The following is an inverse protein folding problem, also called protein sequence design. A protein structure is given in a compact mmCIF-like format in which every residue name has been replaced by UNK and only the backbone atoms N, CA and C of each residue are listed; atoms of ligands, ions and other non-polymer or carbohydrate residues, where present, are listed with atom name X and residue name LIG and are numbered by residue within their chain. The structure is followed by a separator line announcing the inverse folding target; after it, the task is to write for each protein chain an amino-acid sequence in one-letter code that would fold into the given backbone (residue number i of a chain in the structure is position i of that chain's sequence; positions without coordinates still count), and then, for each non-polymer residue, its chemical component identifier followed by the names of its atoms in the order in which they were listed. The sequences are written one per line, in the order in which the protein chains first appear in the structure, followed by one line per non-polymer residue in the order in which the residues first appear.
data_IF_139427797830
#
_entry.id   IF_139427797830
#
_cell.length_a   1.000
_cell.length_b   1.000
_cell.length_c   1.000
_cell.angle_alpha   90.00
_cell.angle_beta   90.00
_cell.angle_gamma   90.00
#
_symmetry.space_group_name_H-M   'P 1'
#
loop_
_entity.id
_entity.type
_entity.pdbx_description
1 polymer ?
#
# COMPACT_ATOMS: atom_id res chain seq x y z
N UNK A 1 -11.62 -25.41 23.51
CA UNK A 1 -11.26 -25.74 22.23
C UNK A 1 -10.04 -25.13 22.77
N UNK A 2 -8.62 -25.84 23.10
CA UNK A 2 -7.58 -25.64 23.92
C UNK A 2 -6.50 -26.40 23.95
N UNK A 3 -6.86 -27.65 24.01
CA UNK A 3 -5.61 -28.26 23.83
C UNK A 3 -4.87 -28.94 22.21
N UNK A 4 -5.88 -28.67 21.64
CA UNK A 4 -5.89 -29.28 19.63
C UNK A 4 -5.28 -27.69 19.08
N UNK A 5 -5.08 -27.05 19.65
CA UNK A 5 -4.23 -25.35 19.17
C UNK A 5 -2.96 -25.35 19.60
N UNK A 6 -2.65 -25.95 21.26
CA UNK A 6 -1.60 -25.61 21.95
C UNK A 6 -0.68 -26.48 21.31
N UNK A 7 -1.08 -28.41 20.91
CA UNK A 7 -0.63 -29.04 20.34
C UNK A 7 -0.24 -28.81 19.01
N UNK A 8 -0.80 -28.02 18.13
CA UNK A 8 -0.85 -27.85 16.95
C UNK A 8 0.52 -26.37 16.51
N UNK A 9 0.60 -25.67 17.86
CA UNK A 9 1.51 -24.51 17.81
C UNK A 9 2.59 -25.20 19.01
N UNK A 10 2.88 -26.12 19.34
CA UNK A 10 3.86 -26.70 19.38
C UNK A 10 4.67 -27.69 18.87
N UNK A 11 4.01 -28.36 17.86
CA UNK A 11 4.25 -29.31 16.94
C UNK A 11 4.94 -28.46 15.94
N UNK A 12 4.33 -27.24 15.78
CA UNK A 12 5.51 -26.12 15.02
C UNK A 12 6.20 -25.69 15.32
N UNK A 13 6.24 -25.53 16.52
CA UNK A 13 7.77 -25.28 17.07
C UNK A 13 9.00 -26.11 17.15
N UNK A 14 8.79 -26.84 16.85
CA UNK A 14 9.43 -28.37 16.91
C UNK A 14 10.14 -28.94 15.65
N UNK A 15 10.03 -28.19 14.29
CA UNK A 15 10.68 -28.68 13.33
C UNK A 15 11.95 -27.31 13.24
N UNK A 16 12.87 -28.20 13.26
CA UNK A 16 14.00 -27.25 13.08
C UNK A 16 14.34 -26.77 11.45
N UNK A 17 14.52 -25.72 11.68
CA UNK A 17 14.56 -24.34 10.16
C UNK A 17 16.31 -24.37 10.53
N UNK A 18 16.62 -24.86 9.65
CA UNK A 18 17.84 -25.02 9.10
C UNK A 18 17.97 -23.55 8.08
N UNK A 19 18.27 -22.26 9.04
CA UNK A 19 18.30 -21.25 8.99
C UNK A 19 19.71 -21.10 7.77
N UNK A 20 20.52 -20.62 7.04
CA UNK A 20 21.57 -20.12 6.33
C UNK A 20 22.02 -18.80 6.47
N UNK A 21 20.96 -18.06 7.45
CA UNK A 21 21.47 -16.17 8.11
C UNK A 21 20.89 -16.50 9.17
N UNK A 22 21.88 -17.31 9.88
CA UNK A 22 22.03 -17.74 11.46
C UNK A 22 22.85 -17.23 12.22
N UNK A 23 22.84 -16.58 12.79
CA UNK A 23 23.69 -16.16 14.14
C UNK A 23 24.26 -14.80 14.87
N UNK A 24 22.92 -13.97 14.82
CA UNK A 24 23.66 -12.30 15.48
C UNK A 24 22.23 -11.94 15.98
N UNK A 25 21.12 -12.16 15.75
CA UNK A 25 19.68 -11.21 15.97
C UNK A 25 19.97 -11.63 17.30
N UNK A 26 19.63 -10.90 18.12
CA UNK A 26 19.83 -10.49 20.38
C UNK A 26 18.56 -11.24 20.23
N UNK A 27 18.24 -12.62 20.25
CA UNK A 27 17.03 -13.12 20.39
C UNK A 27 15.47 -12.91 19.71
N UNK A 28 15.76 -11.87 19.28
CA UNK A 28 14.56 -11.66 18.30
C UNK A 28 14.21 -12.51 17.28
N UNK A 29 13.53 -12.77 17.18
CA UNK A 29 12.60 -13.94 16.56
C UNK A 29 11.43 -13.73 15.72
N UNK A 30 10.74 -13.86 14.47
CA UNK A 30 9.39 -13.59 13.80
C UNK A 30 8.42 -13.37 14.69
N UNK A 31 8.18 -14.58 15.87
CA UNK A 31 7.25 -14.69 16.24
C UNK A 31 7.25 -13.04 17.52
N UNK A 32 8.13 -12.36 17.82
CA UNK A 32 8.17 -10.84 18.18
C UNK A 32 7.57 -9.67 17.09
N UNK A 33 7.52 -9.95 15.70
CA UNK A 33 6.92 -8.82 15.32
C UNK A 33 5.57 -9.54 14.62
N UNK A 34 5.03 -11.09 15.05
CA UNK A 34 3.94 -11.21 14.81
C UNK A 34 3.31 -10.91 16.17
N UNK A 35 3.64 -10.95 17.26
CA UNK A 35 3.38 -9.84 18.42
C UNK A 35 3.66 -8.64 17.80
N UNK A 36 3.70 -8.28 18.10
CA UNK A 36 3.91 -6.47 17.87
C UNK A 36 2.59 -6.28 16.87
N UNK A 37 2.43 -6.99 15.88
CA UNK A 37 1.05 -7.03 14.96
C UNK A 37 -0.13 -7.19 15.69
N UNK A 38 -0.18 -8.01 16.32
CA UNK A 38 -1.44 -8.52 16.83
C UNK A 38 -1.57 -7.72 17.71
N UNK A 39 -0.74 -6.93 18.73
CA UNK A 39 -0.82 -5.67 19.35
C UNK A 39 -1.29 -4.43 18.96
N UNK A 40 -0.88 -4.10 17.97
CA UNK A 40 -1.37 -2.86 17.17
C UNK A 40 -2.55 -3.22 16.80
N UNK A 41 -2.91 -4.30 16.15
CA UNK A 41 -4.74 -4.20 15.75
C UNK A 41 -5.29 -4.35 17.02
N UNK A 42 -5.15 -4.68 18.09
CA UNK A 42 -5.55 -4.91 19.25
C UNK A 42 -5.79 -3.27 20.23
N UNK A 43 -5.12 -2.74 20.01
CA UNK A 43 -4.65 -1.05 20.29
C UNK A 43 -5.80 -0.33 19.25
N UNK A 44 -5.84 -0.42 17.85
CA UNK A 44 -6.73 -0.08 16.99
C UNK A 44 -7.97 -0.42 17.38
N UNK A 45 -8.02 -1.64 17.61
CA UNK A 45 -9.42 -2.31 17.71
C UNK A 45 -10.29 -1.73 18.82
N UNK A 46 -9.17 -1.75 20.03
CA UNK A 46 -9.66 -1.67 21.18
C UNK A 46 -10.25 0.61 21.03
N UNK A 47 -9.43 0.87 20.03
CA UNK A 47 -9.94 2.17 20.27
C UNK A 47 -10.65 2.85 19.38
N UNK A 48 -11.31 2.10 18.06
CA UNK A 48 -12.60 2.43 17.23
C UNK A 48 -13.48 1.92 18.00
N UNK A 49 -13.51 0.53 18.59
CA UNK A 49 -14.45 0.16 19.91
C UNK A 49 -14.91 1.41 20.91
N UNK A 50 -13.93 2.16 21.29
CA UNK A 50 -14.21 2.99 22.89
C UNK A 50 -14.77 4.20 22.42
N UNK A 51 -14.16 4.33 21.07
CA UNK A 51 -15.16 5.22 20.27
C UNK A 51 -16.47 5.08 19.79
N UNK A 52 -16.97 3.92 19.05
CA UNK A 52 -18.01 3.70 18.89
C UNK A 52 -19.07 3.08 20.33
N UNK A 53 -18.50 3.02 21.55
CA UNK A 53 -18.97 2.88 23.04
C UNK A 53 -18.98 4.08 23.33
N UNK A 54 -18.81 5.37 22.71
CA UNK A 54 -18.71 6.92 23.66
C UNK A 54 -17.77 7.01 24.78
N UNK A 55 -16.96 5.67 24.70
CA UNK A 55 -15.98 5.93 25.99
C UNK A 55 -14.77 7.32 25.76
N UNK A 56 -14.24 7.17 24.19
CA UNK A 56 -13.37 7.56 24.19
C UNK A 56 -13.88 9.09 22.70
N UNK A 57 -13.01 10.30 23.03
CA UNK A 57 -13.59 11.24 22.06
C UNK A 57 -12.80 10.72 20.73
N UNK A 58 -13.50 11.05 19.81
CA UNK A 58 -12.86 11.55 18.10
C UNK A 58 -11.25 11.44 18.11
N UNK A 59 -10.96 12.28 18.81
CA UNK A 59 -9.49 12.91 19.24
C UNK A 59 -8.30 12.12 19.87
N UNK A 60 -9.05 11.44 21.01
CA UNK A 60 -8.42 10.22 21.67
C UNK A 60 -8.14 9.01 20.90
N UNK A 61 -9.13 9.16 19.95
CA UNK A 61 -9.77 7.51 18.94
C UNK A 61 -8.35 7.42 18.21
N UNK A 62 -8.36 8.45 17.71
CA UNK A 62 -7.33 9.22 16.37
C UNK A 62 -6.02 8.77 16.86
N UNK A 63 -5.68 9.46 18.19
CA UNK A 63 -3.97 9.27 18.85
C UNK A 63 -4.33 7.69 19.05
N UNK A 64 -4.67 6.59 19.66
CA UNK A 64 -5.11 5.47 19.44
C UNK A 64 -4.88 4.78 18.61
N UNK A 65 -5.62 5.19 17.68
CA UNK A 65 -5.37 4.39 15.80
C UNK A 65 -4.11 4.96 15.50
N UNK A 66 -3.05 6.05 15.38
CA UNK A 66 -2.29 6.45 15.11
C UNK A 66 -0.86 5.78 15.97
N UNK A 67 -0.85 5.43 17.23
CA UNK A 67 -0.25 4.42 18.18
C UNK A 67 -0.50 2.66 17.72
N UNK A 68 -1.29 2.53 17.69
CA UNK A 68 -1.72 1.16 17.49
C UNK A 68 -1.25 1.24 15.84
N UNK A 69 -1.12 2.08 14.63
CA UNK A 69 -0.37 1.33 13.32
C UNK A 69 0.70 1.56 13.14
N UNK A 70 1.46 2.89 14.39
CA UNK A 70 2.73 2.88 14.10
C UNK A 70 3.49 1.15 15.06
N UNK A 71 2.75 0.61 15.90
CA UNK A 71 3.04 -0.66 16.36
C UNK A 71 3.14 -1.99 15.47
N UNK A 72 2.05 -1.49 14.57
CA UNK A 72 1.27 -2.96 13.52
C UNK A 72 2.82 -2.96 12.72
N UNK A 73 3.20 -1.34 11.95
CA UNK A 73 3.92 -0.90 10.87
C UNK A 73 5.32 -2.14 11.69
N UNK A 74 6.10 -1.33 12.67
CA UNK A 74 7.04 -1.72 13.21
C UNK A 74 7.12 -3.24 13.77
N UNK A 75 5.84 -3.78 14.09
CA UNK A 75 5.87 -5.04 13.90
C UNK A 75 5.52 -5.64 12.51
N UNK A 76 5.61 -5.30 11.47
CA UNK A 76 5.67 -5.92 9.76
C UNK A 76 6.81 -5.82 9.88
N UNK A 77 7.30 -4.78 9.62
CA UNK A 77 8.81 -4.40 9.10
C UNK A 77 9.98 -5.92 9.55
N UNK A 78 9.65 -5.61 11.47
CA UNK A 78 10.44 -7.03 12.08
C UNK A 78 9.72 -8.22 11.85
N UNK A 79 8.63 -8.41 11.48
CA UNK A 79 8.03 -9.62 11.02
C UNK A 79 8.93 -9.54 9.44
N UNK A 80 9.13 -9.26 8.86
CA UNK A 80 9.44 -9.37 7.10
C UNK A 80 10.44 -9.62 6.86
N UNK A 81 11.67 -8.59 7.66
CA UNK A 81 13.17 -8.64 8.24
C UNK A 81 13.55 -9.77 8.74
N UNK A 82 12.22 -10.52 10.05
CA UNK A 82 13.11 -12.04 10.82
C UNK A 82 12.56 -13.37 10.03
N UNK A 83 11.59 -12.90 9.46
CA UNK A 83 10.74 -14.37 8.44
C UNK A 83 12.12 -14.60 7.41
N UNK A 84 12.18 -16.10 7.59
CA UNK A 84 13.14 -16.81 6.80
C UNK A 84 13.01 -16.74 4.95
N UNK A 85 14.19 -15.69 4.41
CA UNK A 85 13.42 -16.26 2.87
C UNK A 85 12.78 -16.96 2.11
N UNK A 86 12.16 -17.19 1.88
CA UNK A 86 11.49 -18.78 1.11
C UNK A 86 12.32 -19.10 -0.20
N UNK A 87 13.45 -20.23 -0.29
CA UNK A 87 13.85 -20.32 -1.47
C UNK A 87 12.68 -20.49 -2.93
N UNK A 88 12.38 -20.00 -3.16
CA UNK A 88 11.27 -19.93 -4.66
C UNK A 88 11.91 -20.57 -6.02
N UNK A 89 12.02 -21.94 -6.12
CA UNK A 89 12.35 -22.04 -7.68
C UNK A 89 11.41 -21.33 -8.65
N UNK A 90 12.19 -20.98 -10.17
CA UNK A 90 11.04 -20.79 -11.17
C UNK A 90 9.92 -21.38 -11.42
N UNK A 91 9.74 -22.51 -11.36
CA UNK A 91 8.64 -23.56 -11.45
C UNK A 91 7.91 -23.57 -10.59
N UNK A 92 7.64 -22.78 -9.58
CA UNK A 92 6.65 -22.05 -8.29
C UNK A 92 5.70 -20.83 -9.05
N UNK A 93 6.10 -20.12 -10.40
CA UNK A 93 5.46 -19.31 -10.94
C UNK A 93 3.82 -20.21 -11.43
N UNK A 94 2.69 -19.38 -11.18
CA UNK A 94 1.40 -19.09 -11.34
C UNK A 94 1.03 -19.57 -13.03
N UNK A 95 1.89 -18.70 -13.35
CA UNK A 95 1.81 -18.16 -14.91
C UNK A 95 3.29 -18.85 -15.52
N UNK A 96 3.26 -18.90 -16.92
CA UNK A 96 4.37 -18.76 -18.25
C UNK A 96 5.01 -17.53 -18.00
N UNK A 97 5.94 -16.92 -17.82
CA UNK A 97 6.23 -15.40 -18.43
C UNK A 97 5.82 -15.03 -19.81
N UNK A 98 5.60 -16.07 -20.93
CA UNK A 98 5.35 -16.63 -21.82
C UNK A 98 4.01 -15.30 -22.36
N UNK A 99 3.29 -15.71 -20.97
CA UNK A 99 1.49 -14.94 -20.86
C UNK A 99 1.68 -13.69 -20.56
N UNK A 100 2.92 -12.91 -19.69
CA UNK A 100 2.45 -11.99 -19.16
C UNK A 100 2.76 -10.72 -20.24
N UNK A 101 3.11 -10.76 -21.49
CA UNK A 101 3.17 -10.14 -22.69
C UNK A 101 1.26 -10.18 -22.61
N UNK A 102 1.23 -10.83 -22.85
CA UNK A 102 -0.49 -11.41 -23.64
C UNK A 102 -1.65 -10.34 -22.53
N UNK A 103 -1.51 -11.15 -21.47
CA UNK A 103 -2.43 -10.83 -20.13
C UNK A 103 -2.10 -9.15 -20.01
N UNK A 104 -0.31 -8.54 -20.28
CA UNK A 104 -0.61 -7.08 -19.78
C UNK A 104 -1.40 -6.39 -21.12
N UNK A 105 -1.51 -7.14 -22.25
CA UNK A 105 -2.28 -6.23 -23.60
C UNK A 105 -3.67 -6.27 -23.37
N UNK A 106 -4.26 -7.28 -22.95
CA UNK A 106 -5.39 -7.72 -23.08
C UNK A 106 -5.91 -6.90 -21.40
N UNK A 107 -5.28 -6.89 -20.29
CA UNK A 107 -5.86 -6.22 -19.34
C UNK A 107 -6.15 -4.93 -19.60
N UNK A 108 -4.46 -4.31 -20.08
CA UNK A 108 -4.38 -3.04 -20.44
C UNK A 108 -5.91 -2.34 -21.73
N UNK A 109 -6.04 -2.97 -22.21
CA UNK A 109 -6.88 -2.96 -23.49
C UNK A 109 -8.32 -2.49 -23.08
N UNK A 110 -8.69 -3.62 -22.20
CA UNK A 110 -9.74 -3.25 -21.63
C UNK A 110 -9.98 -2.70 -20.76
N UNK A 111 -9.14 -2.60 -19.55
CA UNK A 111 -9.00 -0.82 -18.54
C UNK A 111 -9.15 0.21 -19.48
N UNK A 112 -8.37 0.48 -20.76
CA UNK A 112 -8.66 1.97 -21.72
C UNK A 112 -10.11 1.63 -22.50
N UNK A 113 -10.42 1.17 -22.76
CA UNK A 113 -11.57 0.90 -23.75
C UNK A 113 -12.88 0.32 -22.33
N UNK A 114 -12.50 -0.27 -21.16
CA UNK A 114 -13.61 0.00 -20.11
C UNK A 114 -14.05 1.80 -19.69
N UNK A 115 -12.53 2.42 -19.65
CA UNK A 115 -12.69 3.93 -19.01
C UNK A 115 -12.89 4.83 -20.04
N UNK A 116 -12.65 4.90 -21.35
CA UNK A 116 -13.21 5.60 -22.51
C UNK A 116 -14.74 4.87 -22.57
N UNK A 117 -15.56 3.76 -22.67
CA UNK A 117 -17.00 3.51 -22.63
C UNK A 117 -17.47 4.07 -21.24
N UNK A 118 -17.36 3.74 -19.78
CA UNK A 118 -17.56 4.46 -18.77
C UNK A 118 -17.38 6.10 -19.18
N UNK A 119 -16.57 6.46 -18.93
CA UNK A 119 -16.45 8.11 -19.19
C UNK A 119 -17.39 8.65 -20.18
N UNK A 120 -17.84 7.97 -21.57
CA UNK A 120 -18.29 8.51 -22.43
C UNK A 120 -19.73 8.76 -21.92
N UNK A 121 -20.24 7.69 -21.31
CA UNK A 121 -21.22 6.95 -20.77
C UNK A 121 -21.77 7.90 -19.44
N UNK A 122 -20.85 7.68 -18.40
CA UNK A 122 -21.05 8.49 -16.74
C UNK A 122 -20.96 9.49 -16.83
N UNK A 123 -20.10 9.89 -17.45
CA UNK A 123 -19.16 11.65 -17.25
C UNK A 123 -18.60 11.87 -18.47
N UNK A 124 -20.03 12.29 -19.48
CA UNK A 124 -19.08 12.96 -20.87
C UNK A 124 -18.50 14.68 -20.79
N UNK A 125 -18.82 15.28 -19.36
CA UNK A 125 -18.37 16.49 -19.19
C UNK A 125 -16.95 16.70 -18.32
N UNK A 126 -16.54 15.14 -18.16
CA UNK A 126 -15.36 15.46 -17.24
C UNK A 126 -14.33 14.36 -17.78
N UNK A 127 -13.96 14.81 -19.11
CA UNK A 127 -12.70 13.83 -19.36
C UNK A 127 -11.82 13.59 -18.88
N UNK A 128 -10.89 14.05 -18.03
CA UNK A 128 -10.18 13.72 -17.14
C UNK A 128 -10.05 12.25 -16.66
N UNK A 129 -11.02 11.73 -16.06
CA UNK A 129 -11.24 10.43 -15.38
C UNK A 129 -10.95 9.37 -16.74
N UNK A 130 -11.49 9.63 -18.51
CA UNK A 130 -11.25 8.95 -19.22
C UNK A 130 -9.29 8.83 -19.46
N UNK A 131 -9.40 10.25 -19.50
CA UNK A 131 -8.13 10.51 -19.54
C UNK A 131 -6.88 9.54 -18.73
N UNK A 132 -7.47 9.36 -17.57
CA UNK A 132 -6.80 8.75 -16.07
C UNK A 132 -6.41 6.94 -16.51
N UNK A 133 -7.99 6.63 -16.90
CA UNK A 133 -8.22 5.68 -17.34
C UNK A 133 -7.37 4.81 -18.10
N UNK A 134 -7.26 5.46 -19.55
CA UNK A 134 -6.05 5.58 -20.73
C UNK A 134 -4.66 5.39 -20.10
N UNK A 135 -4.24 6.45 -19.62
CA UNK A 135 -3.02 6.49 -19.12
C UNK A 135 -2.25 5.31 -17.87
N UNK A 136 -3.31 4.84 -17.44
CA UNK A 136 -2.71 3.63 -16.05
C UNK A 136 -3.57 2.03 -17.42
N UNK A 137 -4.46 2.19 -18.36
CA UNK A 137 -4.07 1.00 -19.08
C UNK A 137 -3.41 0.85 -20.05
N UNK A 138 -2.41 2.56 -20.48
CA UNK A 138 -1.02 2.30 -20.90
C UNK A 138 0.04 2.12 -19.94
N UNK A 139 0.13 1.97 -18.79
CA UNK A 139 0.95 1.82 -17.76
C UNK A 139 1.35 0.13 -18.07
N UNK A 140 -0.04 -0.29 -18.00
CA UNK A 140 0.02 -1.83 -17.99
C UNK A 140 0.42 -2.64 -19.13
N UNK A 141 0.24 -2.31 -20.47
CA UNK A 141 0.26 -2.66 -21.80
C UNK A 141 1.46 -2.49 -21.84
N UNK A 142 2.29 -1.06 -21.52
CA UNK A 142 3.54 -0.71 -21.99
C UNK A 142 4.34 -1.69 -22.14
N UNK A 143 4.62 -2.43 -21.31
CA UNK A 143 6.07 -3.71 -20.99
C UNK A 143 6.07 -4.43 -22.35
N UNK A 144 4.64 -4.45 -22.47
CA UNK A 144 4.74 -5.46 -23.71
C UNK A 144 4.51 -4.57 -25.17
N UNK A 145 3.97 -3.89 -25.31
CA UNK A 145 4.14 -2.62 -26.04
C UNK A 145 5.64 -2.17 -26.55
N UNK A 146 6.31 -1.65 -26.32
CA UNK A 146 7.48 -1.56 -26.44
C UNK A 146 8.78 -2.80 -25.59
N UNK A 147 9.29 -3.60 -26.23
CA UNK A 147 10.28 -4.56 -25.39
C UNK A 147 11.29 -3.88 -25.56
N UNK A 148 11.81 -4.37 -24.10
CA UNK A 148 13.62 -3.77 -23.91
C UNK A 148 13.04 -2.03 -23.78
N UNK A 149 12.28 -1.47 -23.77
CA UNK A 149 11.34 0.20 -23.90
C UNK A 149 12.40 0.73 -21.88
N UNK A 150 12.71 0.55 -21.04
CA UNK A 150 13.48 1.00 -19.84
C UNK A 150 13.93 2.21 -20.10
N UNK A 151 14.38 2.43 -21.28
CA UNK A 151 15.20 4.06 -21.26
C UNK A 151 14.25 5.16 -22.15
N UNK A 152 13.05 4.22 -22.81
CA UNK A 152 12.13 5.21 -23.56
C UNK A 152 11.36 6.21 -22.89
N UNK A 153 11.48 7.22 -23.87
CA UNK A 153 10.68 8.17 -22.72
C UNK A 153 9.58 8.56 -22.60
N UNK A 154 8.33 7.61 -23.48
CA UNK A 154 7.12 7.61 -22.91
C UNK A 154 7.27 6.67 -21.60
N UNK A 155 7.64 6.11 -21.39
CA UNK A 155 7.91 5.04 -20.18
C UNK A 155 7.78 6.04 -18.70
N UNK A 156 8.67 6.64 -18.69
CA UNK A 156 9.30 7.96 -17.88
C UNK A 156 7.68 8.94 -17.96
N UNK A 157 7.38 9.52 -19.19
CA UNK A 157 5.99 10.02 -18.93
C UNK A 157 4.56 9.59 -18.76
N UNK A 158 4.59 8.54 -18.81
CA UNK A 158 3.98 7.79 -17.82
C UNK A 158 3.80 7.47 -16.68
N UNK A 159 4.86 7.17 -16.17
CA UNK A 159 5.42 7.22 -14.30
C UNK A 159 4.97 8.80 -14.51
N UNK A 160 5.68 10.03 -14.78
CA UNK A 160 5.76 11.10 -13.81
C UNK A 160 4.41 11.55 -14.36
N UNK A 161 3.67 11.34 -15.35
CA UNK A 161 2.41 12.07 -15.48
C UNK A 161 1.33 11.27 -15.07
N UNK A 162 1.47 10.07 -14.74
CA UNK A 162 -0.30 9.38 -13.55
C UNK A 162 0.22 10.38 -12.25
N UNK A 163 1.19 10.87 -11.57
CA UNK A 163 0.91 11.60 -9.94
C UNK A 163 0.52 13.24 -10.53
N UNK A 164 1.10 13.64 -11.65
CA UNK A 164 0.36 14.88 -12.38
C UNK A 164 -1.27 15.09 -12.40
N UNK A 165 -1.53 14.01 -13.24
CA UNK A 165 -3.23 14.01 -13.37
C UNK A 165 -4.09 13.52 -12.14
N UNK A 166 -3.50 12.54 -11.52
CA UNK A 166 -4.22 12.39 -10.44
C UNK A 166 -4.33 13.92 -9.49
N UNK A 167 -3.11 14.23 -9.62
CA UNK A 167 -3.18 15.49 -8.40
C UNK A 167 -3.75 16.69 -9.23
N UNK A 168 -4.15 16.64 -10.46
CA UNK A 168 -4.90 17.51 -11.48
C UNK A 168 -6.27 17.50 -11.30
N UNK A 169 -6.95 16.10 -11.37
CA UNK A 169 -8.11 15.61 -10.37
C UNK A 169 -8.46 15.69 -9.43
N UNK A 170 -7.81 15.97 -8.47
CA UNK A 170 -7.87 15.81 -6.86
C UNK A 170 -8.37 17.90 -6.83
N UNK A 171 -7.07 18.45 -7.35
CA UNK A 171 -7.51 20.17 -7.51
C UNK A 171 -8.58 20.47 -8.16
N UNK A 172 -8.69 19.84 -9.41
CA UNK A 172 -10.29 20.35 -10.11
C UNK A 172 -11.38 19.90 -9.14
N UNK A 173 -11.89 18.94 -8.86
CA UNK A 173 -12.60 17.78 -8.08
C UNK A 173 -13.11 18.22 -6.61
N UNK A 174 -12.01 18.08 -6.08
CA UNK A 174 -11.93 18.36 -4.50
C UNK A 174 -11.35 19.13 -4.24
N UNK A 175 -10.74 19.97 -4.93
CA UNK A 175 -10.17 21.16 -3.86
C UNK A 175 -10.64 22.07 -2.74
N UNK A 176 -11.79 21.95 -2.69
CA UNK A 176 -12.73 22.91 -1.38
C UNK A 176 -12.64 21.92 -0.13
N UNK A 177 -12.83 20.96 -0.56
CA UNK A 177 -12.69 19.78 0.49
C UNK A 177 -11.87 19.41 1.11
N UNK A 178 -10.55 19.40 0.58
CA UNK A 178 -9.47 18.85 0.43
C UNK A 178 -8.74 20.15 1.15
N UNK A 179 -9.26 21.19 0.85
CA UNK A 179 -8.80 22.87 2.10
C UNK A 179 -8.94 22.20 3.43
N UNK A 180 -10.17 22.17 3.35
CA UNK A 180 -11.16 22.42 4.45
C UNK A 180 -10.79 21.12 5.25
N UNK A 181 -10.46 20.05 4.96
CA UNK A 181 -9.69 18.86 5.46
C UNK A 181 -7.84 19.36 6.07
N UNK A 182 -7.48 20.13 5.43
CA UNK A 182 -5.72 20.17 5.30
C UNK A 182 -5.82 21.85 6.34
N UNK A 183 -7.34 22.01 6.71
CA UNK A 183 -7.43 23.27 7.55
C UNK A 183 -7.56 22.70 8.86
N UNK A 184 -7.79 21.14 9.10
CA UNK A 184 -7.87 21.00 10.16
C UNK A 184 -6.59 20.08 11.18
N UNK A 185 -5.95 21.24 11.97
CA UNK A 185 -4.63 20.50 12.16
C UNK A 185 -4.75 19.24 12.39
N UNK A 186 -5.97 18.58 13.27
CA UNK A 186 -5.74 17.40 14.40
C UNK A 186 -6.16 16.27 12.62
N UNK A 187 -7.03 16.25 11.66
CA UNK A 187 -6.84 16.05 10.58
C UNK A 187 -5.79 15.93 9.86
N UNK A 188 -4.86 16.90 9.80
CA UNK A 188 -3.61 17.25 8.89
C UNK A 188 -2.36 16.39 9.62
N UNK A 189 -2.67 16.50 10.45
CA UNK A 189 -1.22 15.51 11.56
C UNK A 189 -1.40 13.87 11.20
N UNK A 190 -2.74 13.52 11.74
CA UNK A 190 -3.45 12.39 11.16
C UNK A 190 -2.99 11.87 9.57
N UNK A 191 -3.17 12.77 8.94
CA UNK A 191 -2.83 11.79 7.42
C UNK A 191 -1.75 12.23 7.10
N UNK A 192 -0.71 13.17 7.42
CA UNK A 192 0.84 13.18 6.95
C UNK A 192 1.20 11.87 7.96
N UNK A 193 0.77 11.88 9.29
CA UNK A 193 1.59 10.77 10.06
C UNK A 193 1.11 9.29 9.37
N UNK A 194 -0.04 8.87 9.16
CA UNK A 194 -0.57 7.46 7.99
C UNK A 194 0.35 8.11 6.46
N UNK A 195 0.23 8.76 6.04
CA UNK A 195 1.29 8.85 4.52
C UNK A 195 2.65 8.73 4.53
N UNK A 196 3.27 9.10 6.10
CA UNK A 196 4.81 8.88 6.30
C UNK A 196 5.11 7.45 6.99
N UNK A 197 4.61 6.98 7.59
CA UNK A 197 4.31 5.70 8.16
C UNK A 197 3.74 4.54 7.35
N UNK A 198 2.93 4.91 5.88
CA UNK A 198 3.10 3.69 4.82
C UNK A 198 4.33 4.08 3.85
N UNK A 199 5.02 5.41 3.74
CA UNK A 199 6.18 5.42 2.75
C UNK A 199 7.28 4.99 3.48
N UNK A 200 7.42 4.87 4.73
CA UNK A 200 7.97 4.28 5.76
C UNK A 200 8.03 2.94 5.56
N UNK A 201 6.89 2.45 5.95
CA UNK A 201 6.47 0.72 5.64
C UNK A 201 7.10 0.24 4.24
N UNK A 202 6.46 1.39 3.27
CA UNK A 202 6.84 0.64 1.91
C UNK A 202 8.45 0.39 1.84
N UNK A 203 9.51 1.53 1.96
CA UNK A 203 10.74 1.50 1.66
C UNK A 203 11.79 0.46 2.73
N UNK A 204 10.87 0.26 4.03
CA UNK A 204 11.44 -0.88 4.72
C UNK A 204 11.25 -2.75 4.25
N UNK A 205 10.05 -2.52 3.75
CA UNK A 205 9.62 -4.08 3.16
C UNK A 205 10.37 -3.94 1.95
N UNK A 206 10.20 -2.87 1.07
CA UNK A 206 10.83 -3.36 -0.22
C UNK A 206 12.55 -3.32 -0.58
N UNK A 207 12.81 -3.44 0.90
CA UNK A 207 14.62 -3.58 1.00
C UNK A 207 15.11 -1.98 0.39
N UNK A 208 14.45 -1.04 0.20
CA UNK A 208 15.27 0.30 0.05
C UNK A 208 15.77 0.96 1.79
N UNK A 209 15.26 0.48 2.46
CA UNK A 209 15.67 0.98 4.06
C UNK A 209 15.98 -0.14 4.47
N UNK A 210 17.12 -0.97 5.14
CA UNK A 210 17.37 -2.39 5.80
C UNK A 210 18.60 -2.00 6.81
N UNK A 211 18.22 -2.87 7.77
CA UNK A 211 19.43 -3.01 8.55
C UNK A 211 20.14 -4.14 8.82
N UNK A 212 21.40 -4.29 8.47
CA UNK A 212 22.36 -5.49 8.43
C UNK A 212 22.71 -5.61 9.40
N UNK A 213 22.55 -6.43 10.29
CA UNK A 213 22.77 -7.17 11.60
C UNK A 213 23.41 -8.53 11.89
N UNK A 214 25.04 -8.19 10.30
CA UNK A 214 25.50 -9.39 9.93
C UNK A 214 27.24 -9.42 10.10
N UNK A 215 28.04 -10.34 10.75
CA UNK A 215 29.30 -10.32 10.90
C UNK A 215 29.48 -11.01 9.43
N UNK A 216 30.07 -9.78 8.76
CA UNK A 216 30.35 -9.57 7.58
C UNK A 216 29.74 -8.82 6.43
N UNK A 217 29.08 -7.98 6.99
CA UNK A 217 28.87 -6.73 6.35
C UNK A 217 30.56 -5.66 5.88
N UNK A 218 29.75 -4.76 4.60
CA UNK A 218 31.35 -4.20 4.17
C UNK A 218 31.78 -3.51 5.20
N UNK A 219 33.15 -3.70 5.15
CA UNK A 219 33.60 -2.02 6.30
C UNK A 219 34.21 -0.88 5.95
N UNK A 220 33.56 -0.42 4.72
CA UNK A 220 34.13 0.46 3.50
C UNK A 220 32.48 1.09 3.13
N UNK A 221 32.60 2.74 3.58
CA UNK A 221 31.41 2.97 3.28
C UNK A 221 31.30 3.33 1.66
N UNK A 222 30.22 2.98 1.05
CA UNK A 222 29.72 2.33 -0.48
C UNK A 222 29.06 3.13 -0.75
N UNK A 223 29.32 4.08 -1.54
CA UNK A 223 27.99 5.17 -2.37
C UNK A 223 28.23 5.00 -3.90
N UNK A 224 27.13 4.07 -4.61
CA UNK A 224 27.21 4.05 -5.76
C UNK A 224 25.62 4.35 -6.40
N UNK A 225 25.71 4.41 -7.99
CA UNK A 225 24.47 4.94 -8.54
C UNK A 225 24.27 3.99 -9.50
N UNK A 226 23.46 3.06 -9.69
CA UNK A 226 22.73 1.93 -10.03
C UNK A 226 22.03 2.32 -10.82
N UNK A 227 21.47 1.94 -12.37
CA UNK A 227 20.09 1.88 -13.20
C UNK A 227 19.65 0.51 -12.91
N UNK A 228 18.39 0.76 -11.98
CA UNK A 228 17.69 0.30 -11.33
C UNK A 228 16.49 -0.11 -12.33
N UNK A 229 15.78 -0.99 -12.56
CA UNK A 229 14.46 -0.94 -13.22
C UNK A 229 13.20 -0.68 -12.19
N UNK A 230 12.65 0.15 -11.92
CA UNK A 230 11.52 0.15 -11.50
C UNK A 230 10.25 0.69 -12.09
N UNK A 231 9.20 0.29 -12.40
CA UNK A 231 7.93 0.63 -12.56
C UNK A 231 7.98 0.95 -14.06
N UNK A 232 7.96 -0.03 -14.94
CA UNK A 232 8.44 0.63 -16.39
C UNK A 232 10.02 0.60 -17.00
N UNK A 233 10.57 1.83 -16.14
CA UNK A 233 11.63 2.19 -16.77
C UNK A 233 12.73 2.38 -15.62
N UNK A 234 14.49 2.10 -16.01
CA UNK A 234 15.47 2.41 -15.52
C UNK A 234 15.84 3.59 -14.72
N UNK A 235 15.59 3.39 -13.51
CA UNK A 235 15.73 4.50 -12.54
C UNK A 235 17.70 4.82 -11.84
N UNK A 236 17.93 5.87 -11.95
CA UNK A 236 19.33 6.07 -11.45
C UNK A 236 19.13 5.85 -9.61
N UNK A 237 19.35 4.83 -9.40
CA UNK A 237 19.37 4.53 -7.70
C UNK A 237 20.78 4.85 -7.39
N UNK A 238 20.73 5.87 -6.40
CA UNK A 238 21.48 5.72 -5.18
C UNK A 238 21.74 5.10 -4.54
N UNK A 239 22.50 4.44 -3.80
CA UNK A 239 22.79 3.14 -3.03
C UNK A 239 23.86 3.75 -2.12
N UNK A 240 23.46 3.56 -0.80
CA UNK A 240 24.47 4.10 0.46
C UNK A 240 24.36 3.46 1.64
N UNK A 241 25.75 2.70 1.61
CA UNK A 241 26.03 1.69 2.44
C UNK A 241 26.92 2.16 3.57
N UNK A 242 26.35 2.00 4.93
CA UNK A 242 27.08 3.13 6.32
C UNK A 242 27.12 1.71 7.02
N UNK A 243 28.82 1.37 6.89
CA UNK A 243 29.17 0.31 7.80
C UNK A 243 29.35 0.60 9.28
N UNK A 244 29.30 1.73 9.81
CA UNK A 244 29.40 2.51 11.36
C UNK A 244 27.94 2.22 11.86
N UNK A 245 26.57 2.57 11.35
CA UNK A 245 25.38 2.50 11.54
C UNK A 245 24.89 1.18 10.60
N UNK A 246 24.69 0.05 10.61
CA UNK A 246 24.55 -1.13 10.05
C UNK A 246 23.06 -0.90 9.32
N UNK A 247 23.39 0.11 8.45
CA UNK A 247 22.03 0.98 7.74
C UNK A 247 22.35 0.75 5.78
N UNK A 248 21.29 0.55 5.28
CA UNK A 248 21.28 0.42 3.96
C UNK A 248 20.55 1.22 3.64
N UNK A 249 20.36 2.48 2.46
CA UNK A 249 19.39 2.90 2.18
C UNK A 249 19.70 3.23 0.61
N UNK A 250 18.96 2.75 -0.05
CA UNK A 250 18.63 2.80 -1.98
C UNK A 250 17.69 4.16 -1.82
N UNK A 251 17.84 5.07 -2.69
CA UNK A 251 16.75 6.16 -3.34
C UNK A 251 16.92 6.32 -4.70
N UNK A 252 15.78 6.16 -5.32
CA UNK A 252 15.88 6.62 -6.85
C UNK A 252 14.34 7.68 -6.73
N UNK A 253 14.42 8.43 -7.89
CA UNK A 253 13.38 9.08 -8.80
C UNK A 253 11.90 8.25 -8.70
N UNK A 254 11.96 7.36 -9.18
CA UNK A 254 10.88 6.58 -9.46
C UNK A 254 10.51 5.98 -7.97
N UNK A 255 11.22 5.69 -7.16
CA UNK A 255 10.39 5.24 -5.95
C UNK A 255 10.12 6.55 -5.13
N UNK A 256 10.48 7.61 -5.32
CA UNK A 256 10.00 8.94 -4.41
C UNK A 256 8.68 9.06 -5.29
N UNK A 257 8.77 9.03 -6.34
CA UNK A 257 7.41 9.52 -7.55
C UNK A 257 6.45 8.37 -6.81
N UNK A 258 6.31 7.07 -6.81
CA UNK A 258 5.38 6.02 -6.77
C UNK A 258 5.33 5.69 -5.60
N UNK A 259 6.13 5.97 -4.30
CA UNK A 259 5.88 5.59 -2.94
C UNK A 259 5.58 6.83 -2.51
N UNK A 260 5.76 8.22 -3.06
CA UNK A 260 5.23 9.57 -2.60
C UNK A 260 3.73 9.82 -2.95
N UNK A 261 3.75 9.16 -4.14
CA UNK A 261 2.11 9.00 -4.44
C UNK A 261 1.13 8.60 -3.81
N UNK A 262 1.47 7.17 -3.71
CA UNK A 262 0.42 6.03 -2.84
C UNK A 262 0.40 6.27 -1.38
N UNK A 263 1.47 7.21 -0.74
CA UNK A 263 1.65 7.70 0.23
C UNK A 263 0.87 8.76 0.61
N UNK A 264 0.96 9.91 -0.26
CA UNK A 264 0.11 11.08 -0.47
C UNK A 264 -1.25 10.88 -0.43
N UNK A 265 -1.51 9.60 -1.54
CA UNK A 265 -2.93 9.48 -1.44
C UNK A 265 -3.52 8.61 -0.19
N UNK A 266 -2.91 7.91 0.55
CA UNK A 266 -3.46 7.27 1.40
C UNK A 266 -3.33 8.04 2.81
N UNK A 267 -2.79 9.00 3.04
CA UNK A 267 -2.28 10.49 3.76
C UNK A 267 -3.52 10.84 3.74
N UNK A 268 -4.41 11.35 2.67
CA UNK A 268 -5.16 12.43 2.10
C UNK A 268 -6.17 11.41 2.44
N UNK A 269 -6.75 10.33 2.10
CA UNK A 269 -7.79 9.15 2.45
C UNK A 269 -8.23 9.35 4.46
N UNK A 270 -7.04 9.28 5.06
CA UNK A 270 -6.73 9.14 6.41
C UNK A 270 -7.15 10.18 7.20
N UNK A 271 -7.01 11.44 6.28
CA UNK A 271 -7.32 12.69 6.82
C UNK A 271 -8.72 12.84 6.83
N UNK A 272 -9.21 12.51 5.40
CA UNK A 272 -10.93 12.71 5.12
C UNK A 272 -11.03 12.25 6.42
N UNK A 273 -11.24 10.73 6.21
CA UNK A 273 -11.70 9.88 7.59
C UNK A 273 -11.22 10.55 9.33
N UNK A 274 -10.44 11.10 9.68
CA UNK A 274 -10.27 11.76 10.88
C UNK A 274 -10.95 12.94 10.97
N UNK A 275 -11.10 13.95 9.70
CA UNK A 275 -12.40 14.69 9.69
C UNK A 275 -13.44 14.41 10.09
N UNK A 276 -13.99 13.13 9.54
CA UNK A 276 -15.32 12.55 9.56
C UNK A 276 -15.54 12.04 11.38
N UNK A 277 -14.99 11.64 11.86
CA UNK A 277 -15.01 11.57 12.29
C UNK A 277 -15.14 12.78 13.89
N UNK A 278 -14.76 13.84 13.65
CA UNK A 278 -14.68 14.58 14.17
C UNK A 278 -16.16 15.60 14.00
N UNK A 279 -16.30 15.50 12.84
CA UNK A 279 -17.59 16.09 12.44
C UNK A 279 -19.10 15.47 12.65
N UNK A 280 -18.91 14.04 13.06
CA UNK A 280 -20.28 13.38 13.31
C UNK A 280 -20.35 13.94 15.43
N UNK A 281 -19.47 13.81 15.80
CA UNK A 281 -19.42 14.23 16.97
C UNK A 281 -19.91 15.51 17.21
N UNK A 282 -19.36 16.49 16.10
CA UNK A 282 -20.10 17.79 16.38
C UNK A 282 -21.53 17.92 16.21
N UNK A 283 -22.06 17.37 15.09
CA UNK A 283 -23.42 17.04 14.60
C UNK A 283 -24.16 16.23 15.68
N UNK A 284 -23.62 15.37 16.62
CA UNK A 284 -24.73 14.57 17.03
C UNK A 284 -25.51 13.18 16.67
N UNK A 285 -24.98 13.05 15.03
CA UNK A 285 -25.67 12.23 14.13
C UNK A 285 -25.06 11.48 13.79
N UNK A 286 -25.47 10.19 13.77
CA UNK A 286 -24.99 8.55 13.24
C UNK A 286 -25.23 8.64 11.93
N UNK A 287 -24.18 9.83 11.70
CA UNK A 287 -24.45 9.76 9.80
C UNK A 287 -22.68 8.31 9.81
N UNK A 288 -23.34 7.23 8.69
CA UNK A 288 -22.71 6.12 9.13
C UNK A 288 -21.98 6.34 7.53
N UNK A 289 -20.84 6.58 7.43
CA UNK A 289 -19.92 7.32 6.54
C UNK A 289 -18.94 5.88 6.24
N UNK A 290 -19.72 4.95 5.13
CA UNK A 290 -18.96 3.76 4.47
C UNK A 290 -18.08 4.22 3.57
N UNK A 291 -17.27 5.67 3.49
CA UNK A 291 -16.17 6.13 2.79
C UNK A 291 -15.25 5.58 3.98
N UNK A 292 -14.81 5.55 5.38
CA UNK A 292 -14.18 4.86 6.42
C UNK A 292 -13.58 3.49 5.82
N UNK A 293 -14.58 3.09 5.43
CA UNK A 293 -14.08 1.74 5.12
C UNK A 293 -13.67 1.32 3.80
N UNK A 294 -13.84 1.98 2.85
CA UNK A 294 -12.78 1.90 1.31
C UNK A 294 -11.59 1.84 1.65
N UNK A 295 -11.70 3.54 1.88
CA UNK A 295 -10.21 4.17 2.88
C UNK A 295 -8.99 3.04 2.95
N UNK A 296 -9.69 2.20 4.37
CA UNK A 296 -9.02 1.32 4.86
C UNK A 296 -8.59 -0.08 4.44
N UNK A 297 -9.65 -0.64 3.65
CA UNK A 297 -9.55 -1.70 2.22
C UNK A 297 -8.20 -1.12 1.09
N UNK A 298 -8.59 -0.06 0.83
CA UNK A 298 -7.64 0.59 -0.16
C UNK A 298 -6.19 0.53 0.45
N UNK A 299 -6.18 0.94 1.79
CA UNK A 299 -4.37 1.46 2.13
C UNK A 299 -3.62 -0.38 2.16
N UNK A 300 -4.86 -1.25 2.08
CA UNK A 300 -3.76 -2.69 2.41
C UNK A 300 -3.59 -2.98 0.82
N UNK A 301 -4.54 -2.52 -0.79
CA UNK A 301 -4.47 -2.43 -1.83
C UNK A 301 -3.08 -2.03 -2.51
N UNK A 302 -1.76 -0.94 -1.17
CA UNK A 302 -0.65 -0.66 -2.32
C UNK A 302 0.56 -1.49 -2.69
N UNK A 303 0.09 -2.30 -2.22
CA UNK A 303 1.34 -3.56 -3.45
C UNK A 303 2.77 -3.96 -2.22
N UNK A 304 3.00 -3.49 -0.94
CA UNK A 304 3.40 -3.82 0.04
C UNK A 304 3.26 -5.09 0.71
N UNK A 305 2.10 -5.13 1.09
CA UNK A 305 1.48 -6.51 2.17
C UNK A 305 1.54 -7.47 0.90
N UNK A 306 2.41 -7.50 -0.43
CA UNK A 306 2.48 -8.58 -1.05
C UNK A 306 3.47 -9.72 -0.50
N UNK A 307 4.85 -9.00 -0.15
CA UNK A 307 5.72 -10.14 -0.02
C UNK A 307 5.12 -10.68 1.42
N UNK A 308 4.38 -9.49 2.60
CA UNK A 308 3.93 -10.14 3.93
C UNK A 308 2.77 -10.99 3.74
N UNK A 309 2.11 -10.57 3.06
CA UNK A 309 0.66 -11.57 2.75
C UNK A 309 1.32 -13.22 2.48
N UNK A 310 2.54 -13.33 1.61
CA UNK A 310 3.62 -14.29 0.75
C UNK A 310 4.02 -15.05 2.12
N UNK A 311 5.13 -14.16 3.00
CA UNK A 311 5.39 -14.88 3.94
C UNK A 311 3.98 -15.49 5.02
N UNK A 312 3.26 -14.90 5.36
CA UNK A 312 1.97 -15.12 6.54
C UNK A 312 1.44 -16.75 5.78
N UNK A 313 1.38 -16.81 4.08
CA UNK A 313 0.69 -17.57 3.59
C UNK A 313 1.80 -19.05 3.58
N UNK A 314 3.30 -18.76 3.67
CA UNK A 314 4.03 -19.42 4.16
C UNK A 314 4.19 -20.35 5.45
N UNK A 315 3.71 -19.43 6.54
CA UNK A 315 3.53 -19.71 7.89
C UNK A 315 2.49 -20.46 8.07
N UNK A 316 1.54 -20.37 7.39
CA UNK A 316 0.07 -20.70 7.72
C UNK A 316 -0.73 -21.73 7.02
N UNK A 317 -0.15 -21.77 5.56
CA UNK A 317 -0.41 -22.76 4.35
C UNK A 317 0.61 -23.50 4.04
N UNK A 318 1.87 -23.28 4.17
CA UNK A 318 3.37 -23.89 3.52
C UNK A 318 3.71 -22.53 2.43
N UNK A 319 4.84 -23.51 2.19
CA UNK A 319 5.72 -22.76 0.83
C UNK A 319 5.05 -23.30 -0.21
N UNK A 320 4.32 -24.15 -0.45
CA UNK A 320 3.26 -24.31 -1.70
C UNK A 320 2.36 -23.90 -2.01
N UNK A 321 1.32 -23.29 -1.12
CA UNK A 321 0.42 -21.87 -1.21
C UNK A 321 1.25 -20.71 -1.97
N UNK A 322 1.80 -20.65 -0.63
CA UNK A 322 2.92 -19.26 -1.06
C UNK A 322 3.68 -18.88 -1.96
N UNK A 323 4.48 -19.79 -2.60
CA UNK A 323 5.13 -19.47 -3.51
C UNK A 323 4.69 -18.68 -5.05
N UNK A 324 3.56 -19.16 -5.42
CA UNK A 324 2.73 -18.48 -6.37
C UNK A 324 2.57 -17.12 -6.47
N UNK A 325 1.53 -16.59 -4.56
CA UNK A 325 1.52 -15.47 -4.15
C UNK A 325 2.89 -14.74 -4.03
N UNK A 326 4.13 -14.69 -3.73
CA UNK A 326 5.07 -14.24 -3.77
C UNK A 326 5.26 -13.99 -5.07
N UNK A 327 5.45 -15.08 -6.13
CA UNK A 327 5.46 -14.16 -7.23
C UNK A 327 4.91 -13.27 -8.21
N UNK A 328 3.77 -13.52 -7.47
CA UNK A 328 2.65 -12.23 -8.00
C UNK A 328 2.99 -10.94 -7.78
N UNK A 329 3.68 -10.93 -6.65
CA UNK A 329 3.92 -9.81 -6.29
C UNK A 329 5.22 -8.86 -6.12
N UNK A 330 6.70 -10.10 -6.18
CA UNK A 330 7.85 -9.76 -6.27
C UNK A 330 8.32 -9.68 -7.55
N UNK A 331 7.82 -10.16 -8.92
CA UNK A 331 8.27 -9.79 -9.93
C UNK A 331 7.56 -8.60 -10.49
N UNK A 332 8.26 -7.03 -10.89
CA UNK A 332 8.33 -6.17 -10.78
C UNK A 332 7.84 -6.06 -12.39
N UNK A 333 8.29 -7.04 -12.96
CA UNK A 333 7.64 -7.23 -14.69
C UNK A 333 5.95 -8.06 -14.89
N UNK A 334 5.38 -8.20 -13.42
CA UNK A 334 4.06 -8.75 -13.67
C UNK A 334 2.69 -7.95 -13.78
N UNK A 335 2.42 -8.43 -14.68
CA UNK A 335 0.97 -7.77 -15.29
C UNK A 335 0.17 -7.21 -13.40
N UNK A 336 0.06 -8.67 -12.58
CA UNK A 336 -0.51 -8.39 -11.15
C UNK A 336 0.09 -7.30 -10.60
N UNK A 337 1.10 -6.98 -10.54
CA UNK A 337 1.89 -5.99 -9.34
C UNK A 337 0.90 -4.85 -10.16
N UNK A 338 1.79 -4.56 -11.34
CA UNK A 338 1.61 -3.61 -12.29
C UNK A 338 -0.27 -3.15 -11.77
N UNK A 339 -0.99 -3.88 -11.87
CA UNK A 339 -2.36 -3.75 -11.79
C UNK A 339 -2.97 -3.74 -10.33
N UNK A 340 -2.36 -4.34 -9.73
CA UNK A 340 -2.22 -3.47 -7.93
C UNK A 340 -2.06 -2.52 -7.81
N UNK A 341 -0.89 -1.67 -8.41
CA UNK A 341 -0.54 -0.37 -8.26
C UNK A 341 -1.41 0.58 -8.83
N UNK A 342 -1.66 0.44 -10.16
CA UNK A 342 -2.77 0.95 -10.55
C UNK A 342 -3.97 1.17 -9.95
N UNK A 343 -4.44 -0.34 -9.62
CA UNK A 343 -6.05 -0.44 -9.13
C UNK A 343 -5.82 0.52 -7.59
N UNK A 344 -4.93 0.32 -6.94
CA UNK A 344 -5.00 1.63 -5.84
C UNK A 344 -4.76 3.11 -5.86
N UNK A 345 -3.95 3.12 -6.74
CA UNK A 345 -3.96 5.00 -7.22
C UNK A 345 -5.59 5.29 -7.54
N UNK A 346 -6.08 4.76 -8.83
CA UNK A 346 -7.51 4.06 -9.02
C UNK A 346 -8.80 4.62 -7.67
N UNK A 347 -8.60 3.72 -7.02
CA UNK A 347 -9.39 3.46 -5.72
C UNK A 347 -9.51 4.78 -4.86
N UNK A 348 -7.93 5.02 -4.49
CA UNK A 348 -7.52 5.99 -3.35
C UNK A 348 -8.21 7.32 -3.95
N UNK A 349 -8.06 7.83 -5.40
CA UNK A 349 -8.39 9.19 -5.91
C UNK A 349 -10.35 8.69 -6.02
N UNK A 350 -10.62 7.82 -6.76
CA UNK A 350 -12.11 7.97 -6.66
C UNK A 350 -12.66 8.08 -5.28
N UNK A 351 -12.30 7.07 -4.49
CA UNK A 351 -12.86 7.68 -2.89
C UNK A 351 -12.64 8.61 -2.29
N UNK A 352 -11.29 9.47 -2.89
CA UNK A 352 -11.49 10.86 -2.35
C UNK A 352 -12.64 11.84 -3.16
N UNK A 353 -13.04 11.32 -4.39
CA UNK A 353 -13.44 12.30 -5.54
C UNK A 353 -15.13 11.79 -4.70
N UNK A 354 -15.54 10.24 -4.62
CA UNK A 354 -16.40 10.40 -4.54
C UNK A 354 -16.93 10.74 -2.88
N UNK A 355 -16.07 10.91 -1.96
CA UNK A 355 -16.02 11.05 -0.53
C UNK A 355 -16.95 13.07 -0.48
N UNK A 356 -15.90 13.59 -1.57
CA UNK A 356 -16.69 15.00 -1.75
C UNK A 356 -17.92 15.09 -2.13
N UNK A 357 -18.22 14.58 -3.49
CA UNK A 357 -19.11 14.63 -4.36
C UNK A 357 -20.68 14.07 -3.24
N UNK A 358 -20.70 13.22 -2.85
CA UNK A 358 -21.28 12.30 -1.49
C UNK A 358 -21.84 13.86 -0.28
N UNK A 359 -20.73 14.67 0.18
CA UNK A 359 -20.59 15.76 0.85
C UNK A 359 -21.40 17.17 0.45
N UNK A 360 -21.55 16.82 -0.69
CA UNK A 360 -21.93 18.30 -1.68
C UNK A 360 -23.40 18.46 -2.01
N UNK A 361 -23.95 17.01 -2.14
CA UNK A 361 -25.34 17.08 -2.45
C UNK A 361 -26.31 16.28 -1.42
N UNK A 362 -26.39 17.25 -0.06
CA UNK A 362 -27.10 17.04 1.01
C UNK A 362 -28.61 16.44 0.92
N UNK A 363 -29.49 17.22 0.04
CA UNK A 363 -30.75 16.78 -0.21
C UNK A 363 -31.38 15.98 -0.88
N UNK A 364 -30.50 14.92 -1.69
CA UNK A 364 -30.63 13.95 -1.65
C UNK A 364 -30.74 12.55 -1.16
N UNK A 365 -30.23 12.91 0.06
CA UNK A 365 -30.25 11.59 1.31
C UNK A 365 -31.45 12.07 2.38
N UNK A 366 -32.12 12.54 2.00
CA UNK A 366 -32.80 13.55 2.97
C UNK A 366 -34.19 12.52 2.23
N UNK A 367 -34.37 12.47 1.12
CA UNK A 367 -35.33 11.89 0.11
C UNK A 367 -36.03 10.53 0.44
N UNK A 368 -34.98 10.07 0.77
CA UNK A 368 -35.78 8.72 1.12
C UNK A 368 -36.27 8.27 2.35
N UNK A 369 -37.56 8.85 2.30
CA UNK A 369 -38.98 9.18 2.89
C UNK A 369 -39.31 7.95 3.08
N UNK A 370 -39.28 6.85 3.59
CA UNK A 370 -39.97 5.26 3.45
C UNK A 370 -41.61 5.86 3.16
N UNK A 371 -41.94 5.20 1.83
CA UNK A 371 -43.29 5.23 1.54
C UNK A 371 -44.33 4.41 2.53
N UNK A 372 -45.27 4.99 2.84
CA UNK A 372 -46.03 3.98 4.31
C UNK A 372 -46.60 2.68 3.28
#
# INVERSE_FOLDING_TARGET
MSLALFAFLFGLASVPVASAHGSATAGLTQYHGAFAIGLGVVLISATVLGKRSKFLTPTQALYGVSVGLVVTAVGAILFESLAPDPVYAAGSMPFERSLYPLISIGVGLAITVGSLLVGWVRWPTRPRYTFLGIVLGLWISYPALVPNGYSHPLGYALVLGTPVLVGYILWTDARGALRAVLADPVSRRFGIGVGLLVGLFFLAVSGYLTVFLEEGAPHETTVSVLPVIYQLVSWPTLEVVLPHVPLFFAASIGVVVVVGTLSVLVGLNAAFVARSWRLEERTGGMAGSTAGTGAVVGSCTCGCCGPLVAKIAVLAAGPSIAAPLYWVFVDSASPLGSLFVVGSIVLFTASLVYSVETAGQPDRSASVVPAD
#
